data_IF_095273985596
#
_entry.id   IF_095273985596
#
_cell.length_a   1.000
_cell.length_b   1.000
_cell.length_c   1.000
_cell.angle_alpha   90.00
_cell.angle_beta   90.00
_cell.angle_gamma   90.00
#
_symmetry.space_group_name_H-M   'P 1'
#
loop_
_entity.id
_entity.type
_entity.pdbx_description
1 polymer ?
#
# COMPACT_ATOMS: atom_id res chain seq x y z
N UNK A 1 21.36 24.23 9.63
CA UNK A 1 22.71 23.54 10.58
C UNK A 1 22.41 21.96 11.29
N UNK A 2 23.26 20.94 10.64
CA UNK A 2 22.04 20.19 10.18
C UNK A 2 22.23 18.90 11.01
N UNK A 3 20.93 17.76 10.93
CA UNK A 3 20.76 16.82 11.75
C UNK A 3 21.70 15.90 11.84
N UNK A 4 22.61 15.68 12.28
CA UNK A 4 23.33 14.97 12.62
C UNK A 4 23.13 14.21 13.71
N UNK A 5 22.88 14.93 14.62
CA UNK A 5 22.64 14.28 16.39
C UNK A 5 21.35 13.15 16.43
N UNK A 6 20.38 13.33 15.32
CA UNK A 6 18.87 13.07 15.30
C UNK A 6 18.88 11.34 15.26
N UNK A 7 19.69 10.84 14.28
CA UNK A 7 20.15 9.48 13.91
C UNK A 7 20.84 8.68 14.68
N UNK A 8 21.73 8.80 15.59
CA UNK A 8 22.43 7.99 16.30
C UNK A 8 21.76 7.49 17.57
N UNK A 9 21.19 8.71 17.97
CA UNK A 9 19.93 8.94 19.20
C UNK A 9 19.18 7.89 19.01
N UNK A 10 18.23 7.99 17.51
CA UNK A 10 17.45 6.76 17.49
C UNK A 10 17.45 5.63 17.45
N UNK A 11 19.04 5.17 16.68
CA UNK A 11 19.55 3.46 16.70
C UNK A 11 20.17 3.15 18.06
N UNK A 12 20.47 4.07 18.95
CA UNK A 12 20.88 3.81 20.41
C UNK A 12 19.28 3.73 20.93
N UNK A 13 18.67 4.37 21.09
CA UNK A 13 17.09 4.02 21.85
C UNK A 13 16.71 3.00 21.49
N UNK A 14 17.04 2.19 19.81
CA UNK A 14 16.08 1.15 19.20
C UNK A 14 17.10 -0.05 19.48
N UNK A 15 18.21 0.15 20.08
CA UNK A 15 19.36 -1.04 20.09
C UNK A 15 19.28 -1.34 21.41
N UNK A 16 18.74 -0.48 22.70
CA UNK A 16 18.75 -0.97 23.86
C UNK A 16 17.30 -1.18 24.05
N UNK A 17 16.48 -0.96 23.09
CA UNK A 17 14.92 -1.97 23.15
C UNK A 17 15.13 -3.23 22.53
N UNK A 18 15.79 -3.43 21.40
CA UNK A 18 16.18 -5.12 21.36
C UNK A 18 17.17 -5.63 21.78
N UNK A 19 18.02 -5.10 22.53
CA UNK A 19 18.50 -6.30 23.93
C UNK A 19 17.70 -6.21 25.00
N UNK A 20 16.87 -6.17 25.24
CA UNK A 20 15.87 -6.29 26.35
C UNK A 20 15.26 -7.22 26.20
N UNK A 21 14.19 -7.29 25.19
CA UNK A 21 13.36 -8.36 24.68
C UNK A 21 13.06 -8.84 23.07
N UNK A 22 14.09 -10.35 22.57
CA UNK A 22 13.45 -10.79 21.43
C UNK A 22 12.63 -9.78 20.99
N UNK A 23 12.05 -9.68 19.58
CA UNK A 23 10.83 -8.89 19.43
C UNK A 23 10.14 -7.93 20.01
N UNK A 24 10.96 -7.57 20.58
CA UNK A 24 10.77 -5.92 21.07
C UNK A 24 9.93 -4.85 19.80
N UNK A 25 11.05 -4.74 19.11
CA UNK A 25 10.91 -3.55 18.41
C UNK A 25 9.89 -4.04 16.57
N UNK A 26 8.65 -3.72 16.43
CA UNK A 26 7.93 -4.17 15.18
C UNK A 26 8.37 -3.20 13.97
N UNK A 27 8.49 -1.90 14.18
CA UNK A 27 9.05 -1.34 12.51
C UNK A 27 9.65 -0.50 13.02
N UNK A 28 10.76 0.17 11.68
CA UNK A 28 11.39 1.50 12.23
C UNK A 28 11.37 2.56 10.96
N UNK A 29 10.88 3.75 11.06
CA UNK A 29 10.56 4.63 10.28
C UNK A 29 11.80 5.78 10.14
N UNK A 30 11.95 6.24 8.78
CA UNK A 30 13.30 6.89 8.69
C UNK A 30 13.19 7.47 7.35
N UNK A 31 12.17 7.42 6.65
CA UNK A 31 11.80 8.35 5.07
C UNK A 31 11.46 9.40 5.24
N UNK A 32 9.55 9.24 5.97
CA UNK A 32 9.25 10.29 6.69
C UNK A 32 9.10 10.78 7.88
N UNK A 33 9.60 10.23 8.73
CA UNK A 33 9.84 10.69 10.14
C UNK A 33 10.64 9.87 11.05
N UNK A 34 11.42 10.38 11.87
CA UNK A 34 12.12 9.75 12.45
C UNK A 34 11.76 8.93 13.94
N UNK A 35 11.13 7.47 13.86
CA UNK A 35 10.46 7.32 14.93
C UNK A 35 10.60 5.03 14.77
N UNK A 36 9.85 4.36 15.92
CA UNK A 36 9.61 3.11 15.56
C UNK A 36 8.08 2.61 16.29
N UNK A 37 8.07 1.06 16.14
CA UNK A 37 7.19 0.79 16.67
C UNK A 37 7.82 -0.21 17.74
N UNK A 38 7.15 -0.33 18.82
CA UNK A 38 7.37 -1.59 19.50
C UNK A 38 6.48 -1.85 20.52
N UNK A 39 6.55 -3.36 20.91
CA UNK A 39 6.24 -3.81 21.93
C UNK A 39 6.31 -3.44 23.52
N UNK A 40 6.04 -2.76 24.34
CA UNK A 40 6.03 -1.49 25.51
C UNK A 40 5.05 -2.46 26.72
N UNK A 41 5.44 -2.57 27.86
CA UNK A 41 4.23 -2.47 28.76
C UNK A 41 3.97 -1.41 28.94
N UNK A 42 2.76 -1.19 30.02
CA UNK A 42 2.28 0.76 29.64
C UNK A 42 3.43 1.30 30.90
N UNK A 43 4.12 0.78 31.61
CA UNK A 43 5.35 1.24 32.41
C UNK A 43 6.60 1.38 31.90
N UNK A 44 6.96 0.97 30.69
CA UNK A 44 8.17 1.01 30.11
C UNK A 44 7.95 2.23 28.65
N UNK A 45 6.21 2.12 28.36
CA UNK A 45 6.02 3.10 27.45
C UNK A 45 5.92 4.71 28.22
N UNK A 46 5.51 4.97 29.56
CA UNK A 46 5.38 5.86 30.61
C UNK A 46 6.49 6.09 30.63
N UNK A 47 7.60 5.70 31.03
CA UNK A 47 9.11 5.77 31.42
C UNK A 47 9.82 6.70 29.61
N UNK A 48 9.45 6.10 28.64
CA UNK A 48 10.06 6.10 27.56
C UNK A 48 9.62 7.58 27.04
N UNK A 49 8.31 7.91 27.37
CA UNK A 49 7.60 9.33 26.90
C UNK A 49 8.75 10.14 27.81
N UNK A 50 9.35 10.07 29.51
CA UNK A 50 10.10 10.82 29.48
C UNK A 50 11.50 11.03 29.26
N UNK A 51 11.60 10.76 28.18
CA UNK A 51 12.85 10.97 27.52
C UNK A 51 13.18 11.91 26.71
N UNK A 52 14.00 12.94 26.78
CA UNK A 52 13.84 14.10 25.93
C UNK A 52 13.64 14.07 24.59
N UNK A 53 14.19 12.86 24.19
CA UNK A 53 14.50 13.48 22.54
C UNK A 53 13.25 12.15 22.14
N UNK A 54 12.26 11.97 22.76
CA UNK A 54 10.71 11.33 22.54
C UNK A 54 9.71 12.66 22.52
N UNK A 55 8.97 12.44 21.56
CA UNK A 55 8.12 13.70 20.68
C UNK A 55 6.74 13.45 21.21
N UNK A 56 6.35 12.28 21.32
CA UNK A 56 5.10 11.40 21.52
C UNK A 56 5.38 9.56 21.53
N UNK A 57 4.46 9.43 21.98
CA UNK A 57 4.20 7.81 22.31
C UNK A 57 2.33 7.67 22.14
N UNK A 58 2.13 7.08 21.26
CA UNK A 58 0.59 6.35 21.31
C UNK A 58 0.15 4.86 21.19
N UNK A 59 -0.91 4.43 21.75
CA UNK A 59 -1.10 2.76 21.51
C UNK A 59 -1.80 2.80 19.84
N UNK A 60 -0.92 1.54 19.48
CA UNK A 60 -0.88 1.08 18.07
C UNK A 60 -2.45 0.95 18.07
N UNK A 61 -3.24 1.77 17.23
CA UNK A 61 -4.66 1.35 16.76
C UNK A 61 -4.68 0.14 15.38
N UNK A 62 -5.67 -0.41 15.43
CA UNK A 62 -5.42 -1.62 14.54
C UNK A 62 -7.38 -0.78 13.88
N UNK A 63 -7.29 -0.58 11.98
CA UNK A 63 -8.00 -0.10 11.13
C UNK A 63 -8.92 -1.36 10.56
N UNK A 64 -10.06 -1.02 10.22
CA UNK A 64 -10.69 -2.04 9.49
C UNK A 64 -10.86 -2.07 8.12
N UNK A 65 -11.00 -2.89 7.37
CA UNK A 65 -11.74 -2.39 5.82
C UNK A 65 -12.84 -1.95 5.46
N UNK A 66 -12.72 -1.04 4.63
CA UNK A 66 -13.80 -0.06 4.31
C UNK A 66 -14.07 -0.38 2.58
N UNK A 67 -15.03 -0.92 2.61
CA UNK A 67 -15.75 -0.77 0.74
C UNK A 67 -17.05 -0.17 0.92
N UNK A 68 -17.07 1.16 0.28
CA UNK A 68 -18.43 1.10 -0.01
C UNK A 68 -18.41 1.30 -2.10
N UNK A 69 -19.61 0.91 -2.37
CA UNK A 69 -19.82 0.91 -4.11
C UNK A 69 -19.38 2.50 -4.79
N UNK A 70 -17.90 2.49 -5.32
CA UNK A 70 -17.43 3.77 -5.69
C UNK A 70 -17.87 4.37 -6.83
N UNK A 71 -17.59 4.00 -8.32
CA UNK A 71 -18.12 4.79 -9.32
C UNK A 71 -19.24 4.67 -9.93
N UNK A 72 -20.14 3.85 -10.08
CA UNK A 72 -21.68 4.05 -9.96
C UNK A 72 -22.58 4.75 -9.78
N UNK A 73 -22.09 4.38 -8.28
CA UNK A 73 -23.01 5.77 -7.03
C UNK A 73 -22.38 6.87 -7.39
N UNK A 74 -21.25 7.11 -7.54
CA UNK A 74 -20.83 9.08 -7.79
C UNK A 74 -21.56 9.13 -9.31
N UNK A 75 -21.79 8.68 -10.11
CA UNK A 75 -21.61 8.93 -11.34
C UNK A 75 -23.49 9.37 -11.54
N UNK A 76 -24.27 8.55 -10.48
CA UNK A 76 -25.73 8.65 -10.71
C UNK A 76 -26.23 9.55 -9.68
N UNK A 77 -25.25 9.51 -8.63
CA UNK A 77 -25.57 10.90 -7.38
C UNK A 77 -24.98 11.94 -7.54
N UNK A 78 -24.09 12.53 -8.71
CA UNK A 78 -23.10 13.34 -8.78
C UNK A 78 -23.39 14.63 -9.73
N UNK A 79 -24.42 15.19 -10.75
CA UNK A 79 -24.43 15.67 -11.92
C UNK A 79 -22.72 16.97 -12.42
N UNK A 80 -22.25 17.08 -11.22
CA UNK A 80 -21.18 17.39 -11.25
C UNK A 80 -19.92 16.52 -12.36
N UNK A 81 -20.76 15.56 -12.04
CA UNK A 81 -19.14 14.14 -12.86
C UNK A 81 -20.03 14.06 -14.38
N UNK A 82 -20.94 15.27 -14.57
CA UNK A 82 -21.55 14.87 -16.13
C UNK A 82 -20.57 16.31 -16.88
N UNK A 83 -20.85 17.33 -15.96
CA UNK A 83 -19.88 18.52 -16.71
C UNK A 83 -18.47 18.70 -16.30
N UNK A 84 -17.56 17.38 -15.55
CA UNK A 84 -16.30 17.62 -16.00
C UNK A 84 -16.54 17.17 -17.75
N UNK A 85 -15.71 18.15 -18.17
CA UNK A 85 -15.47 17.42 -19.68
C UNK A 85 -14.95 16.31 -20.48
N UNK A 86 -15.79 15.36 -20.32
CA UNK A 86 -15.57 14.35 -21.00
C UNK A 86 -14.74 15.38 -22.59
N UNK A 87 -13.47 14.97 -22.53
CA UNK A 87 -12.76 15.69 -23.55
C UNK A 87 -12.79 14.58 -24.78
N UNK A 88 -14.11 14.09 -25.25
CA UNK A 88 -14.17 13.38 -26.84
C UNK A 88 -13.46 14.09 -27.66
N UNK A 89 -12.62 14.95 -27.05
CA UNK A 89 -11.76 16.02 -27.89
C UNK A 89 -10.32 15.70 -27.17
N UNK A 90 -9.87 15.00 -26.40
CA UNK A 90 -8.61 14.27 -25.77
C UNK A 90 -8.40 13.31 -26.50
N UNK A 91 -7.40 13.00 -28.03
CA UNK A 91 -6.87 12.35 -28.11
C UNK A 91 -5.88 11.33 -27.53
N UNK A 92 -6.20 11.46 -25.89
CA UNK A 92 -5.55 10.66 -25.11
C UNK A 92 -6.31 9.32 -24.58
N UNK A 93 -6.65 8.51 -25.45
CA UNK A 93 -6.58 6.88 -25.59
C UNK A 93 -5.49 6.70 -25.63
N UNK A 94 -4.18 7.39 -25.35
CA UNK A 94 -3.28 7.05 -24.22
C UNK A 94 -3.23 6.63 -23.05
N UNK A 95 -3.04 5.41 -23.23
CA UNK A 95 -2.79 4.45 -22.09
C UNK A 95 -1.57 4.88 -21.42
N UNK A 96 -0.90 5.59 -22.73
CA UNK A 96 0.44 5.77 -22.26
C UNK A 96 0.91 7.44 -22.03
N UNK A 97 -0.54 8.33 -21.30
CA UNK A 97 -0.67 9.44 -20.46
C UNK A 97 -0.31 9.32 -19.49
N UNK A 98 -0.57 8.20 -18.54
CA UNK A 98 -0.60 8.61 -16.87
C UNK A 98 0.42 7.18 -16.33
N UNK A 99 1.85 8.38 -16.29
CA UNK A 99 3.05 7.52 -15.33
C UNK A 99 2.73 7.84 -14.13
N UNK A 100 1.62 8.37 -13.57
CA UNK A 100 1.10 8.01 -11.91
C UNK A 100 1.09 6.90 -11.13
N UNK A 101 1.94 7.03 -10.12
CA UNK A 101 1.91 5.16 -9.11
C UNK A 101 1.29 5.69 -7.72
N UNK A 102 -0.11 5.14 -8.24
CA UNK A 102 -0.95 4.67 -6.98
C UNK A 102 -0.76 4.04 -6.35
N UNK A 103 -0.25 4.01 -4.69
CA UNK A 103 0.40 3.30 -3.59
C UNK A 103 -0.71 2.88 -2.96
N UNK A 104 -1.40 1.10 -3.10
CA UNK A 104 -2.62 1.00 -2.47
C UNK A 104 -2.03 0.29 -1.09
N UNK A 105 -2.52 0.48 0.27
CA UNK A 105 -2.36 -0.47 1.18
C UNK A 105 -3.99 -0.84 2.07
N UNK A 106 -3.48 -2.53 1.67
CA UNK A 106 -4.58 -2.86 1.48
C UNK A 106 -4.06 -4.37 1.43
N UNK A 107 -4.95 -5.87 1.51
CA UNK A 107 -4.65 -7.10 1.82
C UNK A 107 -3.99 -7.59 0.38
N UNK A 108 -3.06 -6.95 -0.26
CA UNK A 108 -2.08 -6.95 -1.45
C UNK A 108 -3.11 -7.16 -2.53
N UNK A 109 -2.35 -7.83 -3.59
CA UNK A 109 -3.00 -7.98 -4.70
C UNK A 109 -2.60 -10.01 -5.22
N UNK A 110 -3.91 -10.23 -6.66
CA UNK A 110 -3.40 -11.48 -7.04
C UNK A 110 -2.85 -10.72 -8.57
N UNK A 111 -1.39 -10.63 -9.02
CA UNK A 111 -1.14 -9.83 -10.13
C UNK A 111 -1.35 -10.96 -11.24
N UNK A 112 -2.09 -11.78 -11.38
CA UNK A 112 -2.15 -12.86 -12.39
C UNK A 112 -3.99 -12.36 -13.22
N UNK A 113 -4.71 -11.50 -12.39
CA UNK A 113 -5.72 -10.77 -12.81
C UNK A 113 -5.28 -10.08 -14.40
N UNK A 114 -6.92 -9.97 -15.04
CA UNK A 114 -6.57 -9.40 -16.41
C UNK A 114 -6.50 -8.14 -16.52
N UNK A 115 -7.06 -7.66 -14.84
CA UNK A 115 -7.01 -6.06 -14.54
C UNK A 115 -5.57 -5.63 -14.52
N UNK A 116 -4.60 -6.30 -14.50
CA UNK A 116 -3.36 -5.84 -14.22
C UNK A 116 -2.75 -5.76 -15.20
N UNK A 117 -3.00 -6.30 -16.55
CA UNK A 117 -2.21 -6.55 -17.87
C UNK A 117 -1.57 -5.26 -18.01
N UNK A 118 -0.15 -5.69 -18.30
CA UNK A 118 0.71 -4.77 -18.75
C UNK A 118 0.81 -4.18 -20.25
N UNK A 119 -0.15 -4.70 -21.55
CA UNK A 119 -0.89 -4.27 -22.23
C UNK A 119 -0.83 -3.15 -22.75
N UNK A 120 -0.10 -2.42 -23.96
CA UNK A 120 0.26 -0.96 -24.02
C UNK A 120 0.86 0.06 -22.85
N UNK A 121 0.95 -0.83 -21.84
CA UNK A 121 1.76 -0.03 -20.82
C UNK A 121 3.30 0.16 -20.85
N UNK A 122 4.25 1.58 -21.02
CA UNK A 122 5.14 1.83 -21.41
C UNK A 122 6.28 1.25 -20.30
N UNK A 123 7.42 1.82 -20.72
CA UNK A 123 8.33 1.54 -19.58
C UNK A 123 8.19 2.21 -17.83
N UNK A 124 8.85 1.08 -16.80
CA UNK A 124 8.54 1.57 -15.36
C UNK A 124 9.39 3.26 -15.57
N UNK A 125 8.44 4.19 -14.34
CA UNK A 125 9.12 5.39 -14.85
C UNK A 125 10.53 5.13 -14.11
N UNK A 126 11.88 5.84 -14.42
CA UNK A 126 13.32 5.96 -14.01
C UNK A 126 12.78 6.29 -12.63
N UNK A 127 12.06 7.05 -12.37
CA UNK A 127 11.88 7.46 -10.59
C UNK A 127 11.53 6.53 -9.71
N UNK A 128 10.98 5.63 -9.88
CA UNK A 128 10.59 4.83 -9.22
C UNK A 128 12.09 3.61 -8.30
N UNK A 129 11.54 3.78 -7.08
CA UNK A 129 12.56 2.91 -6.44
C UNK A 129 12.09 1.95 -5.68
N UNK A 130 10.85 1.74 -5.99
CA UNK A 130 9.91 0.70 -4.91
C UNK A 130 10.46 -0.97 -5.73
N UNK A 131 10.57 -1.62 -4.68
CA UNK A 131 10.65 -3.25 -4.99
C UNK A 131 9.85 -3.80 -5.02
N UNK A 132 9.58 -5.20 -5.67
CA UNK A 132 9.05 -6.75 -5.73
C UNK A 132 9.42 -7.29 -4.61
N UNK A 133 8.91 -7.66 -3.46
CA UNK A 133 9.20 -8.17 -2.07
C UNK A 133 9.02 -9.90 -2.61
N UNK A 134 10.08 -10.88 -2.62
CA UNK A 134 9.40 -11.95 -2.67
C UNK A 134 8.82 -12.65 -1.59
N UNK A 135 7.43 -13.08 -1.91
CA UNK A 135 6.58 -14.07 -0.68
C UNK A 135 7.23 -15.93 -1.37
N UNK A 136 6.41 -16.34 0.08
CA UNK A 136 6.38 -17.56 -0.49
C UNK A 136 6.03 -18.52 -1.61
N UNK A 137 4.52 -17.50 -2.30
CA UNK A 137 3.94 -17.79 -3.28
C UNK A 137 3.97 -16.76 -4.26
N UNK A 138 4.90 -15.82 -4.00
CA UNK A 138 4.69 -14.49 -4.93
C UNK A 138 6.41 -14.09 -5.09
N UNK A 139 6.79 -14.02 -6.36
CA UNK A 139 7.75 -14.19 -7.39
C UNK A 139 8.12 -12.50 -7.77
N UNK A 140 8.88 -11.71 -7.62
CA UNK A 140 9.71 -10.31 -8.02
C UNK A 140 9.19 -10.35 -9.31
N UNK A 141 9.64 -11.28 -9.91
CA UNK A 141 9.08 -11.50 -11.65
C UNK A 141 7.43 -11.54 -11.80
N UNK A 142 6.51 -11.23 -10.59
CA UNK A 142 5.18 -10.54 -10.88
C UNK A 142 4.94 -9.26 -11.02
N UNK A 143 5.55 -8.39 -10.35
CA UNK A 143 5.73 -6.86 -10.94
C UNK A 143 6.56 -7.13 -12.15
N UNK A 144 5.67 -6.18 -13.15
CA UNK A 144 5.68 -6.07 -14.66
C UNK A 144 6.21 -4.36 -14.93
N UNK A 145 5.26 -3.46 -15.89
CA UNK A 145 4.96 -2.59 -15.87
C UNK A 145 3.72 -1.90 -15.74
N UNK A 146 2.51 -2.79 -15.51
CA UNK A 146 1.40 -2.20 -14.91
C UNK A 146 1.71 -1.92 -13.29
N UNK A 147 1.68 -3.78 -12.45
CA UNK A 147 2.06 -3.56 -11.21
C UNK A 147 3.63 -3.45 -11.06
N UNK A 148 4.09 -3.09 -10.33
CA UNK A 148 5.33 -1.93 -10.16
C UNK A 148 6.03 -2.47 -9.04
N UNK A 149 5.55 -2.94 -7.61
CA UNK A 149 5.93 -3.28 -6.55
C UNK A 149 5.37 -3.85 -5.80
N UNK A 150 5.48 -4.36 -4.98
CA UNK A 150 4.57 -5.36 -3.93
C UNK A 150 5.41 -5.20 -2.70
N UNK A 151 5.25 -4.89 -2.02
CA UNK A 151 5.27 -5.05 -0.49
C UNK A 151 4.51 -5.33 0.77
N UNK A 152 4.49 -6.31 1.90
CA UNK A 152 4.00 -6.50 2.92
C UNK A 152 4.85 -6.05 4.27
N UNK A 153 4.11 -6.28 5.64
CA UNK A 153 4.39 -5.97 6.75
C UNK A 153 3.99 -6.51 7.66
N UNK A 154 4.33 -7.99 7.46
CA UNK A 154 4.38 -8.84 8.97
C UNK A 154 5.00 -7.95 10.11
N UNK A 155 4.03 -8.46 11.67
CA UNK A 155 4.75 -8.36 12.84
C UNK A 155 5.61 -9.17 13.01
N UNK A 156 6.36 -8.89 14.31
CA UNK A 156 7.51 -10.53 14.52
C UNK A 156 6.59 -11.23 15.55
N UNK A 157 6.80 -12.68 15.53
CA UNK A 157 6.19 -13.55 15.65
C UNK A 157 4.85 -13.69 15.25
N UNK A 158 4.31 -13.21 14.14
CA UNK A 158 2.93 -13.47 13.52
C UNK A 158 3.05 -14.88 12.64
N UNK A 159 2.13 -15.68 12.94
CA UNK A 159 2.21 -16.98 12.10
C UNK A 159 0.95 -17.49 11.80
N UNK A 160 0.40 -16.92 10.34
CA UNK A 160 -1.30 -16.87 10.05
C UNK A 160 -0.97 -16.92 8.62
N UNK A 161 -0.87 -18.32 8.26
CA UNK A 161 -0.84 -18.98 6.57
C UNK A 161 -2.23 -18.86 6.31
N UNK A 162 -2.57 -18.19 4.72
CA UNK A 162 -2.11 -17.82 3.65
C UNK A 162 -1.94 -15.83 4.16
N UNK A 163 -2.10 -15.75 5.32
CA UNK A 163 -1.81 -14.13 5.38
C UNK A 163 -0.37 -13.27 5.49
N UNK A 164 0.63 -14.36 6.24
CA UNK A 164 1.58 -13.88 6.50
C UNK A 164 2.94 -14.62 5.98
N UNK A 165 3.74 -13.22 5.13
CA UNK A 165 5.19 -13.77 4.35
C UNK A 165 4.65 -13.81 2.66
N UNK A 166 3.86 -12.98 2.49
CA UNK A 166 3.55 -12.48 0.73
C UNK A 166 2.68 -11.61 0.92
N UNK A 167 2.70 -11.08 -0.59
CA UNK A 167 2.44 -9.62 -0.77
C UNK A 167 1.18 -10.61 -2.16
N UNK A 168 1.02 -11.74 -2.18
CA UNK A 168 -0.25 -12.30 -3.07
C UNK A 168 -1.34 -11.83 -1.43
N UNK A 169 -2.57 -11.62 -2.38
CA UNK A 169 -4.01 -11.53 -1.75
C UNK A 169 -4.22 -12.83 -1.81
N UNK A 170 -5.20 -13.04 -0.77
CA UNK A 170 -5.80 -14.16 -0.30
C UNK A 170 -7.05 -13.95 0.52
N UNK A 171 -7.58 -12.69 0.37
CA UNK A 171 -8.60 -11.98 0.77
C UNK A 171 -9.19 -11.49 0.16
N UNK A 172 -9.15 -11.37 -1.15
CA UNK A 172 -9.76 -10.34 -2.16
C UNK A 172 -9.89 -8.86 -2.53
N UNK A 173 -10.10 -8.18 -1.13
CA UNK A 173 -10.30 -6.74 -1.29
C UNK A 173 -9.35 -5.84 -1.80
N UNK A 174 -7.75 -6.08 -1.60
CA UNK A 174 -6.91 -5.20 -1.89
C UNK A 174 -6.84 -5.23 -3.88
N UNK A 175 -7.23 -6.91 -4.33
CA UNK A 175 -7.45 -6.70 -6.00
C UNK A 175 -8.52 -5.99 -6.23
N UNK A 176 -9.61 -6.47 -5.49
CA UNK A 176 -10.73 -5.55 -6.13
C UNK A 176 -10.50 -4.01 -6.28
N UNK A 177 -9.96 -3.46 -4.58
CA UNK A 177 -9.67 -1.65 -4.57
C UNK A 177 -9.00 -1.51 -6.05
N UNK A 178 -7.55 -2.32 -6.11
CA UNK A 178 -6.72 -1.76 -6.91
C UNK A 178 -7.36 -1.80 -8.48
N UNK A 179 -8.08 -3.07 -8.79
CA UNK A 179 -8.97 -3.05 -10.18
C UNK A 179 -9.77 -1.82 -9.99
N UNK A 180 -10.40 -1.55 -8.89
CA UNK A 180 -11.11 -0.26 -9.15
C UNK A 180 -10.34 1.18 -9.42
N UNK A 181 -9.00 1.42 -8.72
CA UNK A 181 -8.65 2.57 -9.08
C UNK A 181 -7.89 2.54 -10.16
N UNK A 182 -7.15 1.24 -10.54
CA UNK A 182 -6.75 1.67 -12.07
C UNK A 182 -6.28 0.00 -12.63
N UNK A 183 -7.15 -0.62 -12.47
CA UNK A 183 -7.39 -1.46 -13.26
C UNK A 183 -7.54 -1.15 -15.09
N UNK A 184 -6.39 -2.25 -15.46
CA UNK A 184 -6.57 -2.45 -16.84
C UNK A 184 -7.85 -2.26 -17.83
N UNK A 185 -8.48 -1.97 -18.90
CA UNK A 185 -9.78 -2.70 -19.25
C UNK A 185 -9.67 -3.94 -19.69
N UNK A 186 -11.14 -4.71 -19.26
CA UNK A 186 -11.33 -6.18 -19.51
C UNK A 186 -12.34 -6.38 -19.84
N UNK A 187 -12.10 -6.98 -21.37
CA UNK A 187 -14.28 -7.17 -22.15
C UNK A 187 -14.38 -7.87 -21.25
N UNK A 188 -15.87 -7.92 -21.84
CA UNK A 188 -16.92 -9.43 -21.33
C UNK A 188 -16.18 -9.50 -19.87
N UNK A 189 -16.12 -8.71 -18.71
CA UNK A 189 -16.31 -9.06 -17.35
C UNK A 189 -17.77 -9.28 -16.70
N UNK A 190 -17.96 -10.16 -16.34
CA UNK A 190 -18.73 -10.06 -15.51
C UNK A 190 -18.97 -10.76 -14.27
N UNK A 191 -19.74 -11.06 -13.35
CA UNK A 191 -20.31 -11.56 -12.18
C UNK A 191 -21.00 -13.15 -12.30
N UNK A 192 -20.82 -13.98 -12.70
CA UNK A 192 -22.53 -15.33 -13.23
C UNK A 192 -23.00 -14.25 -13.90
N UNK A 193 -22.47 -13.61 -15.37
CA UNK A 193 -23.43 -12.98 -15.69
C UNK A 193 -24.04 -11.50 -15.67
N UNK A 194 -23.82 -11.15 -14.25
CA UNK A 194 -24.42 -10.13 -13.90
C UNK A 194 -23.24 -9.03 -14.27
N UNK A 195 -23.78 -7.73 -14.42
CA UNK A 195 -23.15 -6.62 -14.43
C UNK A 195 -22.14 -6.71 -15.78
N UNK A 196 -22.66 -7.47 -16.81
CA UNK A 196 -21.68 -7.70 -17.91
C UNK A 196 -21.31 -6.22 -18.66
N UNK A 197 -19.80 -6.44 -19.22
CA UNK A 197 -19.23 -5.13 -19.93
C UNK A 197 -17.77 -5.31 -19.99
N UNK A 198 -17.39 -4.08 -20.37
CA UNK A 198 -15.83 -3.87 -20.04
C UNK A 198 -15.42 -3.34 -18.34
N UNK A 199 -15.04 -3.64 -17.61
CA UNK A 199 -14.62 -3.40 -16.57
C UNK A 199 -13.43 -2.84 -16.75
N UNK A 200 -13.14 -1.40 -16.18
CA UNK A 200 -11.68 -1.01 -15.66
C UNK A 200 -11.70 0.12 -14.62
N UNK A 201 -10.73 0.45 -14.13
CA UNK A 201 -10.43 1.25 -12.59
C UNK A 201 -10.72 3.04 -13.33
N UNK A 202 -10.54 3.65 -12.62
CA UNK A 202 -10.75 5.29 -12.47
C UNK A 202 -9.54 5.84 -13.40
N UNK A 203 -8.30 5.06 -12.82
CA UNK A 203 -7.26 5.84 -13.89
C UNK A 203 -6.58 4.38 -14.69
N UNK A 204 -6.30 4.41 -15.65
CA UNK A 204 -6.12 2.90 -16.57
C UNK A 204 -4.76 2.89 -16.73
N UNK A 205 -4.47 3.81 -17.39
CA UNK A 205 -2.87 4.17 -17.62
C UNK A 205 -1.84 4.19 -16.16
N UNK A 206 -2.52 4.37 -14.76
CA UNK A 206 -1.37 4.61 -14.04
C UNK A 206 -0.83 3.03 -13.99
N UNK A 207 0.24 3.56 -12.85
CA UNK A 207 0.87 2.16 -12.29
C UNK A 207 0.67 2.14 -10.85
N UNK A 208 0.79 0.65 -10.51
CA UNK A 208 0.25 0.03 -9.13
C UNK A 208 1.71 -0.34 -8.35
N UNK A 209 1.52 0.20 -7.04
CA UNK A 209 1.89 -0.09 -6.20
C UNK A 209 1.72 -0.91 -4.90
N UNK A 210 2.08 -2.20 -4.56
CA UNK A 210 0.77 -2.64 -3.20
C UNK A 210 1.34 -2.69 -2.18
N UNK A 211 1.15 -2.16 -1.26
CA UNK A 211 1.79 -2.33 0.03
C UNK A 211 0.54 -3.29 0.84
N UNK A 212 0.83 -4.19 1.11
CA UNK A 212 -0.15 -5.10 2.03
C UNK A 212 0.32 -4.98 4.08
N UNK A 213 -0.42 -4.28 4.19
CA UNK A 213 -0.68 -3.67 5.89
C UNK A 213 -1.87 -4.22 6.44
N UNK A 214 -3.17 -4.95 5.94
CA UNK A 214 -4.12 -5.18 6.37
C UNK A 214 -3.92 -6.78 5.87
N UNK A 215 -5.00 -8.03 7.23
CA UNK A 215 -4.64 -9.36 7.20
C UNK A 215 -6.65 -9.29 7.64
N UNK A 216 -6.81 -10.58 6.99
CA UNK A 216 -8.40 -11.07 7.28
C UNK A 216 -8.36 -11.30 8.44
N UNK A 217 -9.58 -10.72 9.31
CA UNK A 217 -10.28 -11.15 10.80
C UNK A 217 -9.32 -10.16 11.32
N UNK A 218 -8.07 -9.70 11.35
CA UNK A 218 -6.81 -9.32 12.12
C UNK A 218 -6.86 -7.35 11.79
N UNK A 219 -7.62 -6.81 11.07
CA UNK A 219 -7.81 -5.70 9.85
C UNK A 219 -6.00 -5.09 10.02
N UNK A 220 -5.94 -3.48 9.97
CA UNK A 220 -4.94 -3.03 9.33
C UNK A 220 -4.08 -2.76 10.37
N UNK A 221 -3.06 -2.77 11.04
CA UNK A 221 -2.26 -2.36 12.12
C UNK A 221 -1.37 -0.97 11.45
N UNK A 222 -1.85 0.06 12.67
CA UNK A 222 -1.40 1.37 12.37
C UNK A 222 0.27 1.47 12.44
N UNK A 223 1.01 0.49 13.23
CA UNK A 223 2.48 0.30 12.63
C UNK A 223 2.70 -0.33 11.73
N UNK A 224 2.20 -0.85 10.95
CA UNK A 224 2.22 -1.84 9.69
C UNK A 224 1.78 -0.36 8.47
N UNK A 225 0.90 0.21 8.33
CA UNK A 225 0.26 1.12 7.52
C UNK A 225 1.40 2.53 7.84
N UNK A 226 2.02 2.75 9.05
CA UNK A 226 3.24 3.70 9.02
C UNK A 226 4.10 3.26 8.25
N UNK A 227 4.83 2.33 8.20
CA UNK A 227 5.87 1.52 7.67
C UNK A 227 5.91 1.77 5.63
N UNK A 228 4.50 1.44 5.88
CA UNK A 228 4.24 1.17 4.25
C UNK A 228 3.90 2.94 4.23
N UNK A 229 3.48 3.87 4.46
CA UNK A 229 3.75 5.05 4.00
C UNK A 229 4.85 5.48 3.90
N UNK A 230 6.36 4.95 5.27
CA UNK A 230 7.37 5.45 4.88
C UNK A 230 8.14 4.98 3.89
N UNK A 231 7.84 4.11 3.26
CA UNK A 231 8.08 2.91 2.26
C UNK A 231 7.85 3.82 0.89
N UNK A 232 6.29 3.81 0.48
CA UNK A 232 5.77 4.37 -0.37
C UNK A 232 6.24 6.00 -0.85
N UNK A 233 6.66 7.05 0.04
CA UNK A 233 7.37 7.81 -0.18
C UNK A 233 8.66 8.03 -0.70
N UNK A 234 9.55 6.75 0.49
CA UNK A 234 10.50 6.54 -0.73
C UNK A 234 10.50 6.05 -2.02
N UNK A 235 9.71 5.06 -2.59
CA UNK A 235 9.72 4.10 -3.66
C UNK A 235 9.15 5.21 -4.08
N UNK A 236 8.62 6.62 -4.01
CA UNK A 236 7.87 7.93 -5.48
C UNK A 236 6.72 7.45 -5.62
N UNK A 237 5.93 7.28 -4.76
CA UNK A 237 4.06 7.14 -5.01
C UNK A 237 3.94 8.28 -5.08
N UNK A 238 2.92 8.63 -5.66
CA UNK A 238 2.47 10.02 -5.91
C UNK A 238 0.92 10.30 -5.12
N UNK A 239 0.08 8.72 -5.30
CA UNK A 239 -0.97 9.13 -4.75
C UNK A 239 -1.60 8.08 -4.07
N UNK A 240 -1.98 7.52 -2.36
CA UNK A 240 -1.94 6.36 -1.68
C UNK A 240 -3.52 6.59 -1.79
N UNK A 241 -4.07 5.01 -1.94
CA UNK A 241 -5.12 4.69 -1.64
C UNK A 241 -5.29 3.97 -0.48
#
# INVERSE_FOLDING_TARGET
>A
MGAKGSFDDHLQLMSSLTARRENAKVHSYKHSFSGFAARLSEAEAQSLAQYPRVVSIFPNPVFQLHTTRSWDFLRDQYEFVRDLPYSSGSNSTSLNGADTIIGIFDTAIRPESESFTDKGIGPVPSRWKGTSTRGYDFKPSSCKRKLIGARFYDEPGEYNPPYVGTPRDHDGHGTHVTAIAAGSPVADASYYGLAGGTATGGSPGSRIAVYRVCKPNAGCSGSATMKAFDDARADGVDIIN
#
